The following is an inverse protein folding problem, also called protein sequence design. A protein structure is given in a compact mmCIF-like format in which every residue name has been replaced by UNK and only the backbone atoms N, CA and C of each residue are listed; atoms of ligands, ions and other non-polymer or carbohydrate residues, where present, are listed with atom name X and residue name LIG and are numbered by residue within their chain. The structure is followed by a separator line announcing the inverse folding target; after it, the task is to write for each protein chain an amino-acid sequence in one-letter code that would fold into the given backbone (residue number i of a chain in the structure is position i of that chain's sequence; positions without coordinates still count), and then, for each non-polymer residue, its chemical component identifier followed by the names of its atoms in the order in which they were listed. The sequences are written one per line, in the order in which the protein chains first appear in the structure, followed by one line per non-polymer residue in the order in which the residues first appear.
data_IF_174921136661
#
_entry.id   IF_174921136661
#
_cell.length_a   1.000
_cell.length_b   1.000
_cell.length_c   1.000
_cell.angle_alpha   90.00
_cell.angle_beta   90.00
_cell.angle_gamma   90.00
#
_symmetry.space_group_name_H-M   'P 1'
#
loop_
_entity.id
_entity.type
_entity.pdbx_description
1 polymer ?
#
# COMPACT_ATOMS: atom_id res chain seq x y z
N UNK A 1 -1.19 -5.76 -20.82
CA UNK A 1 -0.11 -3.84 -20.94
C UNK A 1 -0.81 -3.15 -20.21
N UNK A 2 -1.83 -2.83 -20.23
CA UNK A 2 -2.23 -1.69 -19.30
C UNK A 2 -2.18 -1.82 -17.66
N UNK A 3 -2.27 -2.45 -17.21
CA UNK A 3 -1.90 -2.95 -15.38
C UNK A 3 -0.13 -2.86 -15.19
N UNK A 4 0.36 -3.47 -15.82
CA UNK A 4 2.21 -3.01 -15.48
C UNK A 4 2.76 -1.58 -15.72
N UNK A 5 1.70 -1.03 -17.11
CA UNK A 5 2.10 0.01 -16.80
C UNK A 5 2.00 1.11 -15.82
N UNK A 6 0.98 1.33 -14.79
CA UNK A 6 0.03 1.90 -14.08
C UNK A 6 0.89 1.28 -13.10
N UNK A 7 1.29 0.35 -12.73
CA UNK A 7 2.42 -0.05 -11.55
C UNK A 7 4.03 0.57 -11.54
N UNK A 8 3.94 0.30 -12.68
CA UNK A 8 5.41 1.16 -12.74
C UNK A 8 5.56 2.61 -12.84
N UNK A 9 4.04 3.68 -13.39
CA UNK A 9 4.23 4.99 -12.90
C UNK A 9 4.14 5.16 -11.25
N UNK A 10 3.29 4.05 -10.70
CA UNK A 10 3.38 4.07 -9.18
C UNK A 10 4.84 4.23 -8.52
N UNK A 11 5.19 3.14 -9.08
CA UNK A 11 6.99 2.78 -8.61
C UNK A 11 8.11 4.22 -8.96
N UNK A 12 8.05 4.61 -9.94
CA UNK A 12 8.88 5.64 -10.35
C UNK A 12 7.92 6.56 -9.80
N UNK A 13 6.75 7.08 -9.19
CA UNK A 13 6.60 8.25 -8.41
C UNK A 13 6.92 7.76 -6.91
N UNK A 14 6.90 6.88 -6.52
CA UNK A 14 7.38 6.18 -4.87
C UNK A 14 9.16 6.42 -4.95
N UNK A 15 9.62 6.04 -6.08
CA UNK A 15 11.65 6.37 -6.41
C UNK A 15 11.56 7.47 -6.18
N UNK A 16 10.78 9.01 -6.75
CA UNK A 16 10.90 10.35 -6.45
C UNK A 16 10.51 10.61 -5.06
N UNK A 17 10.11 10.03 -4.86
CA UNK A 17 8.84 10.77 -3.38
C UNK A 17 10.19 9.65 -2.33
N UNK A 18 10.87 8.64 -2.43
CA UNK A 18 11.99 8.55 -1.62
C UNK A 18 13.38 9.56 -1.38
N UNK A 19 13.46 9.97 -2.99
CA UNK A 19 14.66 10.88 -3.16
C UNK A 19 14.40 12.39 -2.34
N UNK A 20 12.92 12.55 -2.71
CA UNK A 20 12.59 13.82 -2.09
C UNK A 20 12.69 13.88 -0.43
N UNK A 21 12.36 13.15 0.32
CA UNK A 21 12.13 12.77 1.25
C UNK A 21 13.72 12.68 2.27
N UNK A 22 14.39 12.18 1.04
CA UNK A 22 16.16 12.62 1.83
C UNK A 22 16.53 13.96 2.18
N UNK A 23 15.66 14.78 1.43
CA UNK A 23 15.84 16.32 2.07
C UNK A 23 14.69 16.61 2.96
N UNK A 24 15.05 17.10 4.05
CA UNK A 24 13.97 17.90 5.09
C UNK A 24 13.04 18.97 5.15
N UNK A 25 13.60 19.75 4.21
CA UNK A 25 12.67 20.24 3.58
C UNK A 25 11.85 20.28 2.50
N UNK A 26 12.07 19.22 1.81
CA UNK A 26 11.08 18.96 0.85
C UNK A 26 9.49 17.50 1.29
N UNK A 27 10.51 17.13 2.62
CA UNK A 27 9.50 15.94 3.28
C UNK A 27 7.84 16.15 2.76
N UNK A 28 7.51 16.83 2.95
CA UNK A 28 5.83 17.63 2.95
C UNK A 28 5.20 17.20 1.79
N UNK A 29 6.75 17.83 0.68
CA UNK A 29 6.38 17.56 -0.95
C UNK A 29 6.01 15.67 -1.01
N UNK A 30 7.52 15.40 -0.82
CA UNK A 30 7.70 13.81 -0.85
C UNK A 30 6.49 13.06 -0.33
N UNK A 31 5.73 12.94 0.29
CA UNK A 31 4.16 12.52 1.06
C UNK A 31 3.18 12.89 -0.24
N UNK A 32 3.04 14.13 -0.05
CA UNK A 32 2.43 14.86 -1.46
C UNK A 32 1.81 13.70 -2.55
N UNK A 33 3.58 13.28 -3.05
CA UNK A 33 3.96 13.06 -4.33
C UNK A 33 3.74 11.70 -4.24
N UNK A 34 4.06 10.90 -2.65
CA UNK A 34 4.03 9.68 -2.32
C UNK A 34 2.21 9.24 -2.50
N UNK A 35 1.31 9.98 -2.06
CA UNK A 35 0.16 9.83 -1.96
C UNK A 35 -0.90 10.40 -3.27
N UNK A 36 -0.45 10.90 -4.16
CA UNK A 36 -0.75 10.66 -5.64
C UNK A 36 0.01 9.34 -6.28
N UNK A 37 0.81 9.22 -6.51
CA UNK A 37 1.53 7.41 -6.72
C UNK A 37 0.56 6.41 -6.13
N UNK A 38 0.18 6.38 -4.53
CA UNK A 38 -0.42 5.75 -4.59
C UNK A 38 -2.26 5.77 -4.60
N UNK A 39 -2.93 6.82 -5.12
CA UNK A 39 -4.02 7.42 -5.59
C UNK A 39 -3.94 6.62 -7.00
N UNK A 40 -2.63 6.52 -7.85
CA UNK A 40 -2.98 5.88 -9.00
C UNK A 40 -2.83 4.25 -8.84
N UNK A 41 -1.68 3.67 -7.86
CA UNK A 41 -1.81 2.09 -7.46
C UNK A 41 -3.62 1.66 -6.98
N UNK A 42 -4.08 2.40 -6.67
CA UNK A 42 -5.61 2.46 -5.80
C UNK A 42 -6.82 1.96 -7.25
N UNK A 43 -5.97 2.93 -8.25
CA UNK A 43 -6.72 2.93 -9.26
C UNK A 43 -6.62 2.20 -10.64
N UNK A 44 -5.15 2.04 -10.16
CA UNK A 44 -4.80 1.02 -10.85
C UNK A 44 -5.45 -0.70 -11.36
N UNK A 45 -5.77 -0.82 -9.55
CA UNK A 45 -6.15 -2.26 -8.91
C UNK A 45 -7.80 -2.60 -8.79
N UNK A 46 -8.49 -1.57 -9.37
CA UNK A 46 -10.22 -1.62 -9.97
C UNK A 46 -10.82 -2.64 -8.54
N UNK A 47 -11.89 -1.97 -8.37
CA UNK A 47 -12.41 -2.58 -7.09
C UNK A 47 -13.38 -3.79 -6.78
N UNK A 48 -12.57 -5.02 -7.98
CA UNK A 48 -13.32 -6.36 -7.74
C UNK A 48 -12.18 -7.37 -7.25
N UNK A 49 -11.53 -8.09 -6.80
CA UNK A 49 -12.64 -8.97 -5.47
C UNK A 49 -12.35 -8.42 -4.23
N UNK A 50 -13.12 -8.08 -3.07
CA UNK A 50 -12.76 -7.28 -2.02
C UNK A 50 -12.52 -8.53 -1.00
N UNK A 51 -11.36 -8.64 -0.28
CA UNK A 51 -11.30 -9.71 0.25
C UNK A 51 -11.21 -9.34 2.11
N UNK A 52 -12.21 -8.14 2.44
CA UNK A 52 -12.31 -7.63 3.62
C UNK A 52 -11.38 -8.32 5.10
N UNK A 53 -11.32 -9.37 5.01
CA UNK A 53 -10.98 -9.95 6.45
C UNK A 53 -9.48 -10.18 6.36
N UNK A 54 -8.81 -10.00 5.73
CA UNK A 54 -7.51 -9.36 5.49
C UNK A 54 -6.89 -8.09 6.26
N UNK A 55 -7.68 -7.45 5.94
CA UNK A 55 -7.36 -5.78 6.34
C UNK A 55 -7.29 -5.15 7.99
N UNK A 56 -8.29 -6.42 8.39
CA UNK A 56 -8.21 -5.62 9.64
C UNK A 56 -7.01 -5.99 10.29
N UNK A 57 -6.28 -7.30 10.16
CA UNK A 57 -4.99 -7.94 10.75
C UNK A 57 -3.87 -6.33 10.48
N UNK A 58 -4.23 -6.14 8.88
CA UNK A 58 -2.92 -4.51 8.84
C UNK A 58 -3.45 -3.48 9.48
N UNK A 59 -4.54 -3.20 9.19
CA UNK A 59 -5.11 -1.86 9.82
C UNK A 59 -4.35 -1.83 11.82
N UNK A 60 -4.92 -3.07 11.93
CA UNK A 60 -4.88 -3.33 13.15
C UNK A 60 -3.37 -2.90 13.93
N UNK A 61 -2.70 -4.06 13.37
CA UNK A 61 -0.85 -3.72 13.35
C UNK A 61 -0.21 -1.94 13.29
N UNK A 62 -0.82 -1.51 12.36
CA UNK A 62 -0.32 -0.43 11.53
C UNK A 62 -1.16 0.75 12.41
N UNK A 63 -2.55 1.07 13.46
CA UNK A 63 -2.71 1.39 14.04
C UNK A 63 -2.43 1.30 15.40
N UNK A 64 -1.40 0.29 16.02
CA UNK A 64 -1.05 -0.09 17.07
C UNK A 64 0.30 0.94 16.80
N UNK A 65 1.27 0.36 15.85
CA UNK A 65 2.81 1.39 15.53
C UNK A 65 2.30 2.46 15.86
N UNK A 66 1.46 3.06 15.24
CA UNK A 66 0.96 4.60 15.61
C UNK A 66 0.91 4.77 16.45
N UNK A 67 0.10 4.73 17.21
CA UNK A 67 -0.10 4.52 19.01
C UNK A 67 1.21 4.75 19.80
N UNK A 68 2.12 3.60 19.09
CA UNK A 68 3.23 3.61 20.36
C UNK A 68 4.43 4.91 20.07
N UNK A 69 4.09 5.21 18.27
CA UNK A 69 5.46 6.40 17.94
C UNK A 69 4.69 8.05 17.91
N UNK A 70 3.87 7.96 17.67
CA UNK A 70 2.90 9.43 17.68
C UNK A 70 2.97 9.98 18.36
N UNK A 71 2.84 10.04 20.15
CA UNK A 71 3.07 10.55 21.53
C UNK A 71 4.24 11.48 21.21
N UNK A 72 5.47 10.88 20.83
CA UNK A 72 6.36 11.88 20.90
C UNK A 72 6.87 12.65 19.38
N UNK A 73 6.43 12.83 18.52
CA UNK A 73 6.64 13.80 17.48
C UNK A 73 5.63 14.87 17.50
N UNK A 74 6.40 15.76 16.94
CA UNK A 74 6.21 17.45 16.38
C UNK A 74 4.23 17.09 15.71
N UNK A 75 3.22 18.11 16.19
CA UNK A 75 2.12 18.39 15.66
C UNK A 75 2.12 18.17 14.34
N UNK A 76 2.89 18.20 13.13
CA UNK A 76 2.63 18.01 12.10
C UNK A 76 2.86 16.63 11.62
N UNK A 77 3.83 16.30 12.31
CA UNK A 77 4.00 14.43 11.62
C UNK A 77 2.23 13.58 12.62
N UNK A 78 1.85 14.43 13.42
CA UNK A 78 0.52 13.69 14.04
C UNK A 78 -0.32 13.77 13.25
N UNK A 79 -0.49 14.71 12.85
CA UNK A 79 -1.75 14.79 11.23
C UNK A 79 -1.19 13.96 10.24
N UNK A 80 0.21 14.19 9.60
CA UNK A 80 0.15 13.66 8.36
C UNK A 80 0.29 12.51 7.87
N UNK A 81 1.24 11.49 9.05
CA UNK A 81 1.33 10.24 9.23
C UNK A 81 0.25 9.22 8.99
N UNK A 82 -0.50 9.53 10.21
CA UNK A 82 -1.78 8.33 10.04
C UNK A 82 -2.71 8.29 8.71
N UNK A 83 -2.68 9.95 8.39
CA UNK A 83 -3.38 9.77 6.67
C UNK A 83 -2.71 9.28 6.30
N UNK A 84 -1.25 9.21 5.85
CA UNK A 84 -0.46 8.89 4.92
C UNK A 84 -0.30 7.07 4.99
N UNK A 85 -0.09 6.55 6.38
CA UNK A 85 -0.21 5.41 6.77
C UNK A 85 -1.70 4.84 6.00
N UNK A 86 -3.05 5.15 6.50
CA UNK A 86 -3.87 4.54 6.03
C UNK A 86 -4.04 4.17 4.39
N UNK A 87 -3.46 5.38 3.86
CA UNK A 87 -3.52 5.12 2.28
C UNK A 87 -2.61 3.58 1.85
N UNK A 88 -1.15 4.09 2.55
CA UNK A 88 -0.38 2.89 2.41
C UNK A 88 -0.92 1.64 2.63
N UNK A 89 -1.74 1.32 3.63
CA UNK A 89 -2.59 -0.01 4.31
C UNK A 89 -3.83 -0.22 3.66
N UNK A 90 -4.07 1.05 3.02
CA UNK A 90 -5.61 0.66 2.16
C UNK A 90 -4.23 0.28 0.61
N UNK A 91 -3.72 0.51 0.14
CA UNK A 91 -3.07 0.56 -1.07
C UNK A 91 -2.24 -1.04 -0.83
N UNK A 92 -1.68 -1.76 -0.40
CA UNK A 92 -0.94 -2.54 0.46
C UNK A 92 -1.66 -3.97 0.48
N UNK A 93 -3.12 -3.34 1.25
CA UNK A 93 -4.32 -4.40 1.33
C UNK A 93 -4.63 -4.81 -0.32
N UNK A 94 -4.99 -3.75 -1.05
CA UNK A 94 -5.49 -4.01 -2.47
C UNK A 94 -4.83 -4.88 -3.09
N UNK A 95 -3.29 -4.67 -3.20
CA UNK A 95 -1.63 -5.33 -3.84
C UNK A 95 -1.93 -6.67 -3.53
N UNK A 96 -2.65 -7.36 -1.91
CA UNK A 96 -1.97 -8.67 -1.56
C UNK A 96 -3.80 -9.11 -1.80
N UNK A 97 -4.70 -8.44 -1.97
CA UNK A 97 -6.48 -9.26 -1.75
C UNK A 97 -6.08 -9.44 -3.49
N UNK A 98 -5.42 -8.76 -4.14
CA UNK A 98 -5.05 -9.65 -5.86
C UNK A 98 -4.18 -10.86 -6.21
N UNK A 99 -3.33 -10.49 -5.50
CA UNK A 99 -2.04 -11.47 -5.16
C UNK A 99 -3.39 -13.38 -5.01
N UNK A 100 -3.21 -13.14 -3.99
CA UNK A 100 -4.35 -13.81 -2.86
C UNK A 100 -5.20 -14.35 -3.60
N UNK A 101 -5.88 -13.78 -4.64
CA UNK A 101 -6.88 -14.35 -5.79
C UNK A 101 -6.52 -15.29 -7.14
N UNK A 102 -5.14 -14.76 -7.38
CA UNK A 102 -4.37 -15.23 -8.00
C UNK A 102 -4.09 -16.38 -7.75
N UNK A 103 -3.65 -16.88 -6.70
CA UNK A 103 -3.14 -18.10 -6.23
C UNK A 103 -4.34 -19.13 -5.84
N UNK A 104 -5.43 -18.42 -5.35
CA UNK A 104 -6.80 -19.43 -5.29
C UNK A 104 -7.00 -20.18 -6.40
N UNK A 105 -7.26 -19.60 -7.70
CA UNK A 105 -7.35 -19.49 -9.10
C UNK A 105 -6.67 -20.72 -9.86
N UNK A 106 -5.08 -20.41 -9.01
CA UNK A 106 -3.99 -21.51 -9.45
C UNK A 106 -4.03 -22.72 -9.08
N UNK A 107 -4.67 -22.87 -7.53
CA UNK A 107 -5.06 -24.18 -6.79
C UNK A 107 -5.84 -25.08 -7.13
N UNK A 108 -7.01 -24.24 -7.32
CA UNK A 108 -8.34 -24.42 -7.84
C UNK A 108 -8.53 -25.16 -9.42
N UNK A 109 -7.03 -24.72 -10.16
CA UNK A 109 -7.44 -25.22 -11.28
C UNK A 109 -6.64 -26.92 -11.44
N UNK A 110 -7.67 -28.17 -12.51
CA UNK A 110 -7.36 -28.99 -12.91
C UNK A 110 -6.58 -29.46 -13.26
N UNK A 111 -4.90 -30.00 -12.08
CA UNK A 111 -3.94 -30.10 -13.04
C UNK A 111 -2.93 -29.44 -12.04
N UNK A 112 -3.27 -28.70 -10.64
CA UNK A 112 -2.57 -27.99 -9.81
C UNK A 112 -1.48 -28.82 -9.10
N UNK A 113 -0.57 -28.75 -8.67
CA UNK A 113 0.47 -29.57 -7.77
C UNK A 113 0.40 -28.99 -6.64
N UNK A 114 -0.42 -29.72 -5.50
CA UNK A 114 -0.51 -29.46 -4.17
C UNK A 114 1.05 -29.84 -3.49
N UNK A 115 1.55 -28.31 -3.49
CA UNK A 115 2.82 -28.47 -2.68
C UNK A 115 2.68 -28.83 -1.23
N UNK A 116 2.69 -30.23 -1.43
CA UNK A 116 2.76 -30.51 0.53
C UNK A 116 3.45 -30.22 1.19
N UNK A 117 2.99 -29.51 2.25
CA UNK A 117 3.98 -28.30 3.40
C UNK A 117 4.35 -29.88 3.81
#
# INVERSE_FOLDING_TARGET
YTFSRRILIGLIFSCIGDCLLVWREFFLHGMVAFGIGHMFFISAFGFKPLNIPLSIPMYIASMLSLSMWLPQQALIYKMTVPIYTALLVTMAWRATARVHFFEVMTTDAPGSIKRTE
#
